data_IF_272899898908
#
_entry.id   IF_272899898908
#
_cell.length_a   1.000
_cell.length_b   1.000
_cell.length_c   1.000
_cell.angle_alpha   90.00
_cell.angle_beta   90.00
_cell.angle_gamma   90.00
#
_symmetry.space_group_name_H-M   'P 1'
#
loop_
_entity.id
_entity.type
_entity.pdbx_description
1 polymer ?
#
# COMPACT_ATOMS: atom_id res chain seq x y z
N UNK A 1 14.61 -0.91 -9.32
CA UNK A 1 13.30 -1.11 -10.25
C UNK A 1 12.34 -0.54 -9.33
N UNK A 2 12.01 -0.68 -8.03
CA UNK A 2 10.86 0.23 -7.53
C UNK A 2 10.26 1.57 -8.04
N UNK A 3 11.11 2.00 -9.14
CA UNK A 3 10.63 3.34 -9.52
C UNK A 3 10.65 3.31 -10.98
N UNK A 4 10.56 1.70 -11.45
CA UNK A 4 10.12 1.04 -13.07
C UNK A 4 8.99 0.66 -13.06
N UNK A 5 8.44 0.90 -13.96
CA UNK A 5 6.45 0.81 -13.99
C UNK A 5 6.72 -0.98 -14.13
N UNK A 6 5.70 -1.53 -13.25
CA UNK A 6 5.11 -2.98 -13.31
C UNK A 6 6.69 -4.17 -12.27
N UNK A 7 7.28 -3.16 -12.12
CA UNK A 7 7.90 -4.06 -10.91
C UNK A 7 7.66 -4.77 -9.61
N UNK A 8 7.76 -5.77 -9.84
CA UNK A 8 7.12 -6.91 -9.03
C UNK A 8 8.29 -8.04 -8.52
N UNK A 9 7.81 -8.95 -7.22
CA UNK A 9 7.93 -9.85 -6.50
C UNK A 9 8.54 -9.47 -4.80
N UNK A 10 8.79 -10.50 -4.22
CA UNK A 10 9.23 -9.98 -3.20
C UNK A 10 10.47 -9.26 -2.47
N UNK A 11 11.35 -9.51 -3.36
CA UNK A 11 12.10 -8.33 -3.26
C UNK A 11 12.13 -7.03 -3.50
N UNK A 12 11.26 -6.38 -4.30
CA UNK A 12 10.61 -5.31 -5.03
C UNK A 12 9.74 -4.82 -3.68
N UNK A 13 8.87 -5.65 -3.34
CA UNK A 13 7.91 -5.00 -2.08
C UNK A 13 8.70 -4.48 -0.79
N UNK A 14 9.92 -5.30 -0.80
CA UNK A 14 10.50 -5.22 0.73
C UNK A 14 11.22 -4.06 0.33
N UNK A 15 11.90 -3.83 -0.34
CA UNK A 15 12.58 -2.39 -0.69
C UNK A 15 11.55 -1.21 -0.40
N UNK A 16 10.56 -1.13 -1.40
CA UNK A 16 9.31 -0.07 -1.02
C UNK A 16 8.92 -0.10 0.52
N UNK A 17 8.95 -1.55 0.85
CA UNK A 17 8.57 -1.04 2.56
C UNK A 17 9.61 -0.59 3.34
N UNK A 18 10.83 -0.70 2.86
CA UNK A 18 12.12 -0.32 3.59
C UNK A 18 12.64 0.92 3.30
N UNK A 19 12.27 1.41 2.15
CA UNK A 19 12.08 3.03 1.83
C UNK A 19 11.18 3.82 2.77
N UNK A 20 10.11 3.50 2.88
CA UNK A 20 9.03 3.97 3.30
C UNK A 20 8.70 4.25 4.98
N UNK A 21 9.40 2.86 5.25
CA UNK A 21 9.79 2.77 6.45
C UNK A 21 10.45 3.88 7.11
N UNK A 22 12.35 3.98 5.87
CA UNK A 22 12.97 4.82 6.05
C UNK A 22 13.38 6.11 6.05
N UNK A 23 11.62 6.73 5.80
CA UNK A 23 11.23 7.89 6.07
C UNK A 23 11.10 8.78 7.17
N UNK A 24 10.48 7.12 8.36
CA UNK A 24 10.69 7.77 9.51
C UNK A 24 9.09 8.48 10.31
N UNK A 25 8.74 8.87 9.15
CA UNK A 25 6.94 9.45 9.04
C UNK A 25 5.92 8.86 9.79
N UNK A 26 5.78 7.69 9.48
CA UNK A 26 4.85 6.42 9.50
C UNK A 26 4.99 6.43 10.79
N UNK A 27 3.88 6.05 11.40
CA UNK A 27 4.01 4.53 12.46
C UNK A 27 4.44 3.50 12.37
N UNK A 28 4.94 2.57 13.08
CA UNK A 28 5.12 1.16 12.89
C UNK A 28 3.99 0.58 12.28
N UNK A 29 3.63 0.03 11.67
CA UNK A 29 2.35 -0.71 10.34
C UNK A 29 2.61 -2.29 11.00
N UNK A 30 3.66 -2.79 11.85
CA UNK A 30 3.64 -4.57 11.98
C UNK A 30 3.14 -5.04 10.99
N UNK A 31 4.34 -5.09 10.05
CA UNK A 31 4.22 -5.42 9.04
C UNK A 31 3.00 -5.48 7.49
N UNK A 32 2.18 -4.55 8.02
CA UNK A 32 0.77 -5.04 7.16
C UNK A 32 1.07 -4.29 6.15
N UNK A 33 1.56 -3.13 5.96
CA UNK A 33 1.84 -3.08 4.23
C UNK A 33 2.89 -4.13 3.64
N UNK A 34 3.35 -4.66 3.78
CA UNK A 34 3.68 -5.81 3.36
C UNK A 34 2.71 -7.55 2.97
N UNK A 35 1.76 -7.19 4.24
CA UNK A 35 0.66 -8.10 4.36
C UNK A 35 -0.39 -7.81 3.41
N UNK A 36 -0.92 -6.50 2.53
CA UNK A 36 -1.87 -6.11 1.88
C UNK A 36 -0.94 -6.56 0.50
N UNK A 37 0.01 -5.84 0.22
CA UNK A 37 0.93 -6.72 -0.96
C UNK A 37 0.75 -8.18 -0.53
N UNK A 38 0.78 -8.79 -0.37
CA UNK A 38 0.80 -10.25 -0.73
C UNK A 38 -0.97 -10.48 -0.54
N UNK A 39 -1.76 -10.01 -0.21
CA UNK A 39 -3.41 -9.87 -0.16
C UNK A 39 -3.67 -9.54 -1.14
N UNK A 40 -3.22 -8.42 -1.45
CA UNK A 40 -4.12 -7.34 -2.90
C UNK A 40 -3.56 -8.04 -4.31
N UNK A 41 -2.34 -8.71 -4.93
CA UNK A 41 -1.63 -9.06 -5.79
C UNK A 41 -0.35 -10.04 -5.77
N UNK A 42 -0.48 -10.91 -4.89
CA UNK A 42 0.71 -11.94 -4.67
C UNK A 42 2.02 -11.21 -4.87
N UNK A 43 2.64 -9.80 -3.96
CA UNK A 43 3.78 -8.67 -4.44
C UNK A 43 3.57 -8.28 -5.94
N UNK A 44 1.93 -8.27 -6.59
CA UNK A 44 1.93 -8.22 -7.99
C UNK A 44 2.43 -9.32 -9.07
N UNK A 45 2.53 -9.77 -8.58
CA UNK A 45 2.41 -11.40 -9.47
C UNK A 45 1.39 -12.01 -9.97
N UNK A 46 0.04 -11.50 -9.17
CA UNK A 46 -0.91 -12.27 -9.97
C UNK A 46 -1.54 -11.18 -11.32
N UNK A 47 -1.86 -12.20 -12.05
CA UNK A 47 -1.97 -11.83 -13.60
C UNK A 47 -3.14 -10.83 -13.33
N UNK A 48 -4.40 -10.11 -12.50
CA UNK A 48 -4.83 -9.30 -12.85
C UNK A 48 -4.26 -8.10 -12.01
N UNK A 49 -3.10 -7.62 -11.69
CA UNK A 49 -2.25 -6.55 -10.44
C UNK A 49 -2.65 -5.59 -11.68
N UNK A 50 -1.85 -5.68 -12.91
CA UNK A 50 -1.92 -4.37 -13.89
C UNK A 50 -2.96 -4.80 -14.98
N UNK A 51 -4.11 -4.96 -14.71
CA UNK A 51 -4.88 -5.04 -15.75
C UNK A 51 -5.07 -3.84 -16.61
N UNK A 52 -5.74 -3.78 -17.74
CA UNK A 52 -6.25 -2.56 -18.01
C UNK A 52 -7.30 -1.87 -17.80
N UNK A 53 -6.80 -0.34 -17.89
CA UNK A 53 -7.62 0.44 -16.76
C UNK A 53 -7.76 0.55 -15.50
N UNK A 54 -6.60 -0.11 -14.53
CA UNK A 54 -6.73 -0.11 -13.18
C UNK A 54 -5.14 -0.06 -13.49
N UNK A 55 -4.62 1.40 -12.28
CA UNK A 55 -3.16 1.35 -12.18
C UNK A 55 -3.28 1.83 -10.60
N UNK A 56 -4.01 0.83 -9.88
CA UNK A 56 -3.92 0.88 -8.02
C UNK A 56 -2.76 -0.05 -7.81
N UNK A 57 -1.22 -0.55 -9.15
CA UNK A 57 -0.29 -1.32 -8.56
C UNK A 57 -0.44 -2.78 -7.77
N UNK A 58 0.59 -2.98 -6.88
CA UNK A 58 1.18 -3.90 -6.48
C UNK A 58 -0.21 -3.82 -5.26
N UNK A 59 -0.69 -2.83 -4.45
CA UNK A 59 -1.24 -2.11 -3.29
C UNK A 59 -2.91 -2.36 -3.61
N UNK A 60 -3.15 -2.11 -4.89
CA UNK A 60 -4.38 -2.36 -5.47
C UNK A 60 -4.82 -0.69 -4.85
N UNK A 61 -4.45 0.26 -4.63
CA UNK A 61 -5.27 1.31 -4.33
C UNK A 61 -5.92 1.81 -5.65
N UNK A 62 -7.51 2.04 -5.14
CA UNK A 62 -8.01 2.61 -6.05
C UNK A 62 -7.91 4.11 -6.71
N UNK A 63 -8.43 4.67 -7.75
CA UNK A 63 -8.49 5.98 -8.28
C UNK A 63 -9.06 6.85 -7.23
N UNK A 64 -10.16 6.25 -7.14
CA UNK A 64 -10.77 7.21 -5.70
C UNK A 64 -9.72 7.09 -3.87
N UNK A 65 -9.16 6.14 -3.86
CA UNK A 65 -8.79 5.97 -2.56
C UNK A 65 -7.27 6.80 -2.70
N UNK A 66 -6.95 6.80 -4.00
CA UNK A 66 -5.64 7.65 -4.20
C UNK A 66 -5.52 8.63 -4.15
N UNK A 67 -7.09 9.70 -5.33
CA UNK A 67 -7.25 10.66 -4.83
C UNK A 67 -7.31 11.12 -3.40
N UNK A 68 -7.66 10.82 -2.13
CA UNK A 68 -7.89 10.79 -1.26
C UNK A 68 -6.24 11.11 -0.72
N UNK A 69 -5.17 10.87 -1.19
CA UNK A 69 -4.12 10.62 -0.71
C UNK A 69 -3.57 12.18 -1.30
N UNK A 70 -4.07 12.77 -2.31
CA UNK A 70 -3.57 14.00 -3.11
C UNK A 70 -4.59 14.99 -2.17
N UNK A 71 -5.61 15.13 -2.24
CA UNK A 71 -6.58 16.19 -1.56
C UNK A 71 -6.49 16.72 -0.49
N UNK A 72 -6.27 15.56 0.68
CA UNK A 72 -6.70 15.58 2.02
C UNK A 72 -4.96 16.38 3.00
N UNK A 73 -5.35 17.76 3.00
CA UNK A 73 -4.78 18.92 3.57
C UNK A 73 -3.62 18.06 4.93
N UNK A 74 -4.41 17.13 5.63
CA UNK A 74 -3.70 16.61 7.02
C UNK A 74 -2.60 16.10 6.84
N UNK A 75 -2.35 15.46 5.27
CA UNK A 75 -1.49 14.74 4.87
C UNK A 75 -0.36 15.34 4.35
N UNK A 76 0.10 16.65 4.71
CA UNK A 76 0.60 17.40 3.99
C UNK A 76 2.10 17.34 4.32
N UNK A 77 2.41 16.97 6.09
CA UNK A 77 3.56 16.87 6.23
C UNK A 77 4.36 15.70 5.85
N UNK A 78 3.64 14.24 5.57
CA UNK A 78 4.16 13.50 4.85
C UNK A 78 4.29 13.85 2.90
N UNK A 79 3.71 14.46 2.45
CA UNK A 79 3.81 15.08 1.51
C UNK A 79 5.14 16.01 1.50
N UNK A 80 5.32 16.60 2.13
CA UNK A 80 6.56 17.14 2.67
C UNK A 80 7.89 16.44 2.50
N UNK A 81 7.81 15.54 3.48
CA UNK A 81 8.73 14.73 3.60
C UNK A 81 9.28 13.84 2.35
N UNK A 82 8.46 13.18 1.59
CA UNK A 82 8.05 12.51 0.11
C UNK A 82 9.27 13.35 -0.79
N UNK A 83 8.91 14.96 -0.93
CA UNK A 83 9.39 15.38 -1.53
C UNK A 83 10.69 15.84 -1.50
N UNK A 84 11.11 15.90 -0.08
CA UNK A 84 12.46 16.19 0.61
C UNK A 84 13.26 14.92 0.32
N UNK A 85 12.59 14.01 0.70
CA UNK A 85 13.85 12.51 0.70
C UNK A 85 13.73 11.90 -0.56
N UNK A 86 12.78 12.09 -1.64
CA UNK A 86 12.33 11.36 -2.78
C UNK A 86 12.74 12.31 -3.86
N UNK A 87 12.65 13.00 -3.59
CA UNK A 87 12.54 14.34 -4.53
C UNK A 87 11.32 13.97 -5.47
N UNK A 88 10.02 13.64 -4.74
CA UNK A 88 8.16 13.27 -5.20
C UNK A 88 7.34 14.56 -5.08
N UNK A 89 7.40 15.49 -5.76
CA UNK A 89 6.29 16.17 -5.30
C UNK A 89 4.74 14.87 -5.69
N UNK A 90 3.99 14.71 -4.66
CA UNK A 90 2.88 13.67 -4.56
C UNK A 90 2.06 14.32 -4.64
N UNK A 91 1.57 15.91 -4.59
CA UNK A 91 0.84 16.59 -5.19
C UNK A 91 0.48 16.63 -6.43
N UNK A 92 1.44 16.23 -7.37
CA UNK A 92 1.29 16.41 -9.07
C UNK A 92 1.62 15.51 -9.90
N UNK A 93 0.98 13.99 -8.80
CA UNK A 93 1.31 12.64 -9.41
C UNK A 93 0.24 12.89 -9.98
N UNK A 94 -0.32 10.91 -10.57
CA UNK A 94 -1.09 10.81 -11.55
C UNK A 94 -1.54 9.37 -10.93
N UNK A 95 -2.71 8.96 -11.09
CA UNK A 95 -3.20 7.20 -10.34
C UNK A 95 -1.93 6.24 -11.42
N UNK A 96 -2.25 6.60 -12.42
CA UNK A 96 -1.12 5.56 -13.58
C UNK A 96 0.26 5.54 -12.85
N UNK A 97 0.59 6.92 -12.32
CA UNK A 97 2.03 6.59 -11.89
C UNK A 97 2.07 5.35 -10.63
N UNK A 98 0.96 5.05 -10.00
CA UNK A 98 1.27 3.78 -8.97
C UNK A 98 1.33 2.41 -10.10
N UNK A 99 1.69 2.67 -11.05
CA UNK A 99 1.97 1.49 -11.59
C UNK A 99 3.76 1.34 -11.24
N UNK A 100 4.50 2.41 -10.64
CA UNK A 100 5.62 1.96 -10.22
C UNK A 100 5.66 1.35 -8.74
N UNK A 101 6.63 0.61 -8.09
CA UNK A 101 6.23 -0.10 -7.18
C UNK A 101 6.00 0.89 -6.00
N UNK A 102 6.96 1.81 -5.86
CA UNK A 102 7.15 3.17 -5.11
C UNK A 102 6.01 3.60 -4.76
N UNK A 103 5.78 4.51 -5.75
CA UNK A 103 4.17 5.10 -5.66
C UNK A 103 2.83 4.18 -5.08
N UNK A 104 2.80 3.37 -5.70
CA UNK A 104 2.22 2.31 -5.08
C UNK A 104 2.05 1.84 -3.82
N UNK A 105 3.11 1.55 -3.23
CA UNK A 105 3.38 1.91 -1.71
C UNK A 105 3.07 2.75 -0.90
N UNK A 106 3.86 3.90 -1.40
CA UNK A 106 2.94 5.55 -0.74
C UNK A 106 1.78 5.57 -1.05
N UNK A 107 1.17 4.85 -1.72
CA UNK A 107 -0.28 5.65 -1.84
C UNK A 107 -1.27 4.91 -0.85
N UNK A 108 -0.79 3.43 -0.69
CA UNK A 108 -1.51 2.39 0.19
C UNK A 108 -0.99 3.12 1.57
N UNK A 109 0.42 3.68 1.65
CA UNK A 109 1.09 4.00 3.20
C UNK A 109 -0.03 5.44 3.23
N UNK A 110 -0.26 6.75 2.92
CA UNK A 110 -0.86 7.84 2.63
C UNK A 110 -2.29 7.58 3.31
N UNK A 111 -2.95 6.63 2.10
CA UNK A 111 -4.35 6.29 2.42
C UNK A 111 -4.71 5.51 3.68
N UNK A 112 -3.92 4.80 4.35
CA UNK A 112 -4.13 4.42 5.33
C UNK A 112 -3.56 5.60 6.87
N UNK A 113 -2.62 6.15 6.37
CA UNK A 113 -2.53 7.48 7.20
C UNK A 113 -3.36 8.57 7.87
N UNK A 114 -4.44 8.38 6.38
CA UNK A 114 -5.54 9.70 6.62
C UNK A 114 -6.55 9.29 7.99
N UNK A 115 -6.51 8.15 8.41
CA UNK A 115 -6.94 7.00 9.48
C UNK A 115 -6.92 7.56 10.54
N UNK A 116 -7.51 7.84 11.56
CA UNK A 116 -7.16 8.02 13.38
C UNK A 116 -7.16 6.52 14.00
N UNK A 117 -7.60 5.40 13.40
CA UNK A 117 -7.25 4.37 13.69
C UNK A 117 -5.52 3.88 13.86
N UNK A 118 -5.36 3.10 14.80
CA UNK A 118 -3.89 2.50 14.48
C UNK A 118 -3.99 1.19 13.91
N UNK A 119 -3.07 0.37 13.47
CA UNK A 119 -2.93 -0.57 12.69
C UNK A 119 -2.33 -1.23 13.54
N UNK A 120 -3.57 -2.73 13.92
CA UNK A 120 -3.18 -3.39 14.82
C UNK A 120 -1.97 -3.98 14.67
N UNK A 121 -1.33 -4.68 15.83
CA UNK A 121 -0.34 -5.67 16.24
C UNK A 121 -0.38 -7.26 15.27
N UNK A 122 -1.15 -7.70 15.71
CA UNK A 122 -2.22 -8.97 15.64
C UNK A 122 -2.13 -9.37 14.29
N UNK A 123 -2.52 -10.31 13.59
CA UNK A 123 -2.58 -10.61 12.56
C UNK A 123 -4.41 -10.70 12.56
N UNK A 124 -5.15 -11.02 13.47
CA UNK A 124 -6.72 -10.98 13.77
C UNK A 124 -7.26 -9.84 13.46
N UNK A 125 -6.68 -8.79 14.31
CA UNK A 125 -6.89 -7.37 14.05
C UNK A 125 -6.66 -6.47 12.65
N UNK A 126 -5.18 -7.20 12.26
CA UNK A 126 -5.05 -6.19 11.04
C UNK A 126 -6.06 -6.81 10.27
N UNK A 127 -6.21 -8.00 9.52
CA UNK A 127 -7.57 -8.65 9.28
C UNK A 127 -9.01 -7.97 8.96
N UNK A 128 -9.28 -7.51 10.49
CA UNK A 128 -10.19 -7.10 10.71
C UNK A 128 -10.26 -5.55 9.96
N UNK A 129 -8.92 -4.87 10.40
CA UNK A 129 -8.72 -3.42 10.17
C UNK A 129 -8.70 -3.33 8.30
N UNK A 130 -8.01 -4.53 7.67
CA UNK A 130 -8.17 -4.30 6.35
C UNK A 130 -9.21 -4.52 6.01
N UNK A 131 -10.45 -5.25 6.43
CA UNK A 131 -11.74 -5.59 5.79
C UNK A 131 -12.52 -4.10 5.92
N UNK A 132 -12.24 -3.43 7.46
CA UNK A 132 -12.98 -2.35 7.31
C UNK A 132 -12.34 -0.52 6.16
N UNK A 133 -11.30 -1.11 6.55
CA UNK A 133 -10.86 0.55 5.95
C UNK A 133 -9.74 -0.15 4.33
N UNK A 134 -9.55 -0.84 4.12
CA UNK A 134 -8.58 -1.06 3.03
C UNK A 134 -9.82 -1.76 1.75
N UNK A 135 -9.92 -2.64 2.29
CA UNK A 135 -10.86 -3.80 1.14
C UNK A 135 -12.76 -3.25 1.21
N UNK A 136 -12.98 -2.47 2.17
CA UNK A 136 -14.00 -2.03 2.48
C UNK A 136 -15.31 -3.04 2.26
N UNK A 137 -16.35 -2.88 2.77
CA UNK A 137 -17.93 -3.89 2.89
C UNK A 137 -17.69 -4.27 1.30
N UNK A 138 -17.54 -2.90 0.20
CA UNK A 138 -17.92 -3.29 -1.23
C UNK A 138 -16.91 -3.83 -1.60
N UNK A 139 -15.77 -4.25 -1.33
CA UNK A 139 -14.53 -5.37 -1.48
C UNK A 139 -15.03 -6.79 -1.19
N UNK A 140 -15.04 -7.89 -2.08
CA UNK A 140 -15.41 -8.94 -1.77
C UNK A 140 -14.26 -9.78 -1.13
N UNK A 141 -13.67 -8.92 -0.31
CA UNK A 141 -12.51 -10.06 0.76
C UNK A 141 -13.31 -10.16 2.01
N UNK A 142 -12.69 -11.12 2.63
CA UNK A 142 -13.42 -11.34 4.11
C UNK A 142 -11.88 -11.58 5.09
N UNK A 143 -12.15 -11.09 5.99
CA UNK A 143 -11.29 -11.19 7.36
C UNK A 143 -10.45 -13.15 7.24
N UNK A 144 -11.34 -13.73 7.05
CA UNK A 144 -11.17 -15.02 6.82
C UNK A 144 -9.90 -15.13 5.69
N UNK A 145 -10.13 -14.74 4.59
CA UNK A 145 -9.14 -15.03 3.28
C UNK A 145 -8.37 -14.21 3.78
N UNK A 146 -8.07 -13.14 4.58
CA UNK A 146 -6.73 -12.34 4.67
C UNK A 146 -6.14 -13.37 6.03
N UNK A 147 -6.67 -13.19 6.60
CA UNK A 147 -5.81 -14.58 7.60
C UNK A 147 -5.05 -15.55 7.30
N UNK A 148 -5.99 -16.35 5.88
CA UNK A 148 -5.65 -17.86 5.37
C UNK A 148 -4.69 -17.31 4.12
N UNK A 149 -4.66 -16.48 3.34
CA UNK A 149 -3.61 -15.74 2.35
C UNK A 149 -2.36 -15.41 3.39
N UNK A 150 -2.16 -14.67 4.23
CA UNK A 150 -1.21 -14.39 5.19
C UNK A 150 -0.35 -15.35 5.54
N UNK A 151 -1.34 -16.33 5.95
CA UNK A 151 -0.82 -17.17 6.60
C UNK A 151 0.06 -18.66 5.51
N UNK A 152 -0.14 -18.10 4.22
CA UNK A 152 0.81 -18.60 3.07
C UNK A 152 1.84 -17.98 2.60
N UNK A 153 1.99 -16.61 3.13
CA UNK A 153 2.92 -16.33 2.39
C UNK A 153 4.20 -15.86 2.81
N UNK A 154 5.02 -15.14 2.06
CA UNK A 154 6.32 -15.35 1.69
C UNK A 154 6.84 -14.04 2.00
N UNK A 155 8.49 -13.50 2.03
CA UNK A 155 9.24 -12.59 1.88
C UNK A 155 8.78 -12.14 3.42
N UNK A 156 8.60 -10.32 3.16
CA UNK A 156 8.47 -9.53 4.35
C UNK A 156 7.12 -9.62 4.90
N UNK A 157 5.93 -10.45 4.47
CA UNK A 157 4.78 -10.54 4.77
C UNK A 157 4.56 -11.48 6.10
N UNK A 158 5.81 -12.79 7.04
CA UNK A 158 6.06 -13.16 7.33
C UNK A 158 6.77 -12.77 8.85
#
# INVERSE_FOLDING_TARGET
MTTTAKGKGSSVVKEVVDTINGLGIFPNDHKFLCRIAWVESKYGEDPGTYRRGYHGGIWQVDEIGYRETVIQKGLKKYWDKIEAELDIDWTSTSWADLEKPLYSGLAARLFLARLSAPIPRDLTGQAQYWKTHYNTEAGSGTVQKFIDDVKHAKGCAV
#
